data_IF_946370287840
#
_entry.id   IF_946370287840
#
_cell.length_a   1.000
_cell.length_b   1.000
_cell.length_c   1.000
_cell.angle_alpha   90.00
_cell.angle_beta   90.00
_cell.angle_gamma   90.00
#
_symmetry.space_group_name_H-M   'P 1'
#
loop_
_entity.id
_entity.type
_entity.pdbx_description
1 polymer ?
#
# COMPACT_ATOMS: atom_id res chain seq x y z
N UNK A 1 -29.57 35.40 -12.84
CA UNK A 1 -28.53 33.36 -12.60
C UNK A 1 -27.94 32.62 -13.05
N UNK A 2 -26.92 33.03 -13.30
CA UNK A 2 -25.92 32.05 -14.51
C UNK A 2 -26.11 30.54 -13.87
N UNK A 3 -27.01 29.82 -14.35
CA UNK A 3 -27.12 28.38 -14.17
C UNK A 3 -26.52 27.35 -14.86
N UNK A 4 -24.87 27.36 -14.29
CA UNK A 4 -24.42 26.61 -15.17
C UNK A 4 -24.10 24.67 -14.28
N UNK A 5 -24.36 24.09 -15.48
CA UNK A 5 -24.59 22.81 -14.49
C UNK A 5 -23.58 22.15 -13.90
N UNK A 6 -23.25 21.65 -12.80
CA UNK A 6 -22.52 21.11 -12.79
C UNK A 6 -21.41 19.59 -13.40
N UNK A 7 -20.13 20.52 -14.02
CA UNK A 7 -19.29 19.49 -14.95
C UNK A 7 -18.69 18.39 -13.81
N UNK A 8 -19.15 17.32 -14.18
CA UNK A 8 -18.53 15.86 -13.83
C UNK A 8 -17.07 16.09 -14.40
N UNK A 9 -16.72 15.75 -13.56
CA UNK A 9 -14.75 15.43 -13.66
C UNK A 9 -14.48 13.62 -13.34
N UNK A 10 -13.72 13.32 -13.89
CA UNK A 10 -13.13 12.41 -14.26
C UNK A 10 -11.95 11.97 -12.90
N UNK A 11 -12.02 10.87 -12.08
CA UNK A 11 -10.91 10.83 -10.98
C UNK A 11 -10.39 9.44 -11.13
N UNK A 12 -11.07 8.55 -11.56
CA UNK A 12 -10.13 7.02 -11.84
C UNK A 12 -11.06 6.63 -13.38
N UNK A 13 -10.29 5.54 -13.47
CA UNK A 13 -11.13 4.62 -14.50
C UNK A 13 -10.22 3.28 -14.55
N UNK A 14 -10.97 1.81 -15.52
CA UNK A 14 -9.99 0.77 -14.74
C UNK A 14 -11.12 -0.47 -15.62
N UNK A 15 -10.75 -1.78 -15.48
CA UNK A 15 -11.67 -2.56 -16.27
C UNK A 15 -11.55 -3.39 -14.77
N UNK A 16 -13.30 -4.69 -14.50
CA UNK A 16 -12.79 -5.32 -13.54
C UNK A 16 -13.15 -6.76 -14.74
N UNK A 17 -12.74 -7.78 -14.23
CA UNK A 17 -13.09 -9.22 -14.82
C UNK A 17 -13.52 -9.93 -13.33
N UNK A 18 -14.38 -10.72 -13.70
CA UNK A 18 -14.91 -12.10 -12.48
C UNK A 18 -13.66 -12.70 -12.43
N UNK A 19 -13.12 -13.19 -11.49
CA UNK A 19 -12.29 -14.41 -10.93
C UNK A 19 -12.41 -15.34 -11.08
N UNK A 20 -11.09 -16.21 -11.08
CA UNK A 20 -11.23 -17.50 -11.76
C UNK A 20 -11.93 -18.37 -10.79
N UNK A 21 -12.10 -19.85 -10.60
CA UNK A 21 -12.42 -20.63 -9.56
C UNK A 21 -11.27 -20.65 -8.49
N UNK A 22 -11.68 -20.30 -7.17
CA UNK A 22 -10.74 -20.46 -6.16
C UNK A 22 -9.77 -21.48 -6.86
N UNK A 23 -9.77 -22.14 -6.25
CA UNK A 23 -9.09 -24.07 -6.56
C UNK A 23 -7.81 -23.67 -7.66
N UNK A 24 -8.53 -22.85 -8.35
CA UNK A 24 -7.08 -22.50 -9.74
C UNK A 24 -6.11 -20.95 -8.89
N UNK A 25 -6.17 -20.37 -7.76
CA UNK A 25 -6.09 -19.55 -7.07
C UNK A 25 -4.56 -19.48 -6.45
N UNK A 26 -3.44 -20.06 -6.55
CA UNK A 26 -2.37 -20.74 -5.84
C UNK A 26 -1.27 -19.48 -6.50
N UNK A 27 -0.44 -18.33 -5.73
CA UNK A 27 0.63 -18.47 -5.96
C UNK A 27 1.97 -19.07 -5.55
N UNK A 28 2.07 -20.09 -6.06
CA UNK A 28 3.13 -21.10 -5.28
C UNK A 28 4.57 -20.51 -5.00
N UNK A 29 4.85 -19.20 -6.13
CA UNK A 29 6.06 -18.81 -5.50
C UNK A 29 6.26 -17.64 -4.22
N UNK A 30 5.22 -17.37 -3.73
CA UNK A 30 5.28 -16.67 -2.50
C UNK A 30 6.14 -17.09 -1.28
N UNK A 31 6.60 -15.72 -1.04
CA UNK A 31 7.69 -15.82 -0.11
C UNK A 31 6.79 -16.14 1.38
N UNK A 32 7.17 -17.39 2.52
CA UNK A 32 6.66 -17.33 3.63
C UNK A 32 6.90 -16.07 4.24
N UNK A 33 5.96 -15.31 5.28
CA UNK A 33 6.31 -14.56 6.34
C UNK A 33 8.35 -14.35 7.31
N UNK A 34 8.14 -15.87 7.17
CA UNK A 34 9.71 -15.96 7.90
C UNK A 34 10.58 -15.65 7.06
N UNK A 35 10.53 -15.92 5.71
CA UNK A 35 11.70 -15.46 4.39
C UNK A 35 11.72 -14.40 4.27
N UNK A 36 10.48 -13.16 4.12
CA UNK A 36 10.57 -11.95 4.20
C UNK A 36 11.14 -11.38 5.67
N UNK A 37 10.46 -11.71 6.75
CA UNK A 37 11.07 -11.58 8.09
C UNK A 37 12.67 -11.27 8.23
N UNK A 38 13.71 -12.19 7.61
CA UNK A 38 14.97 -12.36 7.54
C UNK A 38 15.22 -11.68 6.18
N UNK A 39 14.76 -11.16 5.20
CA UNK A 39 15.01 -9.99 4.47
C UNK A 39 14.75 -8.55 4.62
N UNK A 40 13.48 -8.73 5.41
CA UNK A 40 13.24 -7.18 6.03
C UNK A 40 14.16 -7.29 7.80
N UNK A 41 15.09 -7.10 7.87
CA UNK A 41 15.42 -7.25 9.13
C UNK A 41 15.49 -5.96 9.81
N UNK A 42 15.49 -4.58 9.34
CA UNK A 42 15.60 -3.20 10.06
C UNK A 42 13.86 -3.05 10.34
N UNK A 43 13.67 -3.02 11.92
CA UNK A 43 12.62 -2.51 12.32
C UNK A 43 12.40 -0.69 12.79
N UNK A 44 11.34 -0.59 12.02
CA UNK A 44 10.89 1.04 11.81
C UNK A 44 9.60 0.77 12.82
N UNK A 45 9.64 2.04 13.43
CA UNK A 45 8.90 2.57 14.96
C UNK A 45 7.70 2.83 14.14
N UNK A 46 6.79 2.52 13.86
CA UNK A 46 5.35 3.23 13.61
C UNK A 46 5.27 5.18 13.19
N UNK A 47 5.39 4.98 15.23
CA UNK A 47 5.54 6.87 15.37
C UNK A 47 6.46 7.06 14.49
N UNK A 48 7.36 7.13 14.09
CA UNK A 48 8.62 7.53 13.67
C UNK A 48 8.25 8.05 11.79
N UNK A 49 7.61 6.83 11.41
CA UNK A 49 7.27 6.55 10.16
C UNK A 49 6.57 8.03 9.81
N UNK A 50 5.40 7.60 10.90
CA UNK A 50 3.94 8.63 10.76
C UNK A 50 4.70 9.98 10.64
N UNK A 51 5.46 10.36 11.83
CA UNK A 51 6.21 11.57 11.83
C UNK A 51 6.67 11.86 10.40
N UNK A 52 7.61 11.28 10.01
CA UNK A 52 8.45 11.18 8.77
C UNK A 52 7.25 11.55 7.68
N UNK A 53 6.34 10.84 7.47
CA UNK A 53 5.19 11.45 6.64
C UNK A 53 4.33 12.76 6.57
N UNK A 54 4.30 12.82 7.66
CA UNK A 54 3.68 14.18 8.45
C UNK A 54 4.83 15.46 8.39
N UNK A 55 6.22 14.91 8.18
CA UNK A 55 7.17 16.27 7.97
C UNK A 55 7.14 16.28 6.55
N UNK A 56 7.02 15.16 5.52
CA UNK A 56 6.23 15.57 3.83
C UNK A 56 5.20 16.05 3.50
N UNK A 57 4.45 16.48 4.58
CA UNK A 57 2.98 17.21 3.94
C UNK A 57 1.83 15.63 3.95
N UNK A 58 2.42 14.46 4.90
CA UNK A 58 0.89 13.59 4.38
C UNK A 58 0.64 13.30 5.90
N UNK A 59 -0.59 14.26 6.27
CA UNK A 59 -1.11 14.05 7.37
C UNK A 59 -2.12 13.00 7.53
N UNK A 60 -1.99 11.95 7.86
CA UNK A 60 -2.77 10.55 8.17
C UNK A 60 -3.43 10.98 9.61
N UNK A 61 -4.53 11.30 9.41
CA UNK A 61 -5.64 10.96 10.45
C UNK A 61 -5.80 9.58 10.77
N UNK A 62 -6.50 9.51 12.50
CA UNK A 62 -6.31 8.42 13.60
C UNK A 62 -7.12 7.07 12.37
N UNK A 63 -7.96 6.76 11.57
CA UNK A 63 -8.31 6.26 10.60
C UNK A 63 -7.96 5.70 9.60
N UNK A 64 -6.37 6.90 9.02
CA UNK A 64 -5.21 6.37 8.33
C UNK A 64 -3.96 5.38 8.70
N UNK A 65 -4.27 5.34 10.16
CA UNK A 65 -2.73 5.42 10.60
C UNK A 65 -3.22 3.30 11.20
N UNK A 66 -2.97 2.52 10.42
CA UNK A 66 -3.35 0.99 10.40
C UNK A 66 -2.16 0.49 10.30
N UNK A 67 -0.85 0.86 10.47
CA UNK A 67 0.49 0.14 10.68
C UNK A 67 0.89 0.00 12.06
N UNK A 68 0.86 -1.34 12.53
CA UNK A 68 1.08 -1.23 13.90
C UNK A 68 2.53 -2.13 14.34
N UNK A 69 3.75 -2.45 13.27
CA UNK A 69 4.76 -3.10 12.95
C UNK A 69 5.15 -2.67 11.55
N UNK A 70 6.85 -2.51 11.85
CA UNK A 70 7.04 -1.79 10.23
C UNK A 70 8.39 -2.58 10.39
N UNK A 71 8.88 -2.81 9.30
CA UNK A 71 10.10 -3.59 8.84
C UNK A 71 10.77 -3.26 7.50
N UNK A 72 11.92 -3.01 7.20
CA UNK A 72 12.32 -2.89 5.98
C UNK A 72 13.75 -3.53 5.70
N UNK A 73 13.91 -3.48 4.54
CA UNK A 73 15.16 -4.60 3.95
C UNK A 73 15.49 -3.88 2.57
N UNK A 74 15.98 -3.95 1.87
CA UNK A 74 16.48 -3.88 0.54
C UNK A 74 15.44 -4.10 -0.24
N UNK A 75 15.13 -2.68 -0.89
CA UNK A 75 13.38 -2.47 -1.49
C UNK A 75 12.81 -2.66 -1.36
N UNK A 76 12.26 -3.47 -0.15
CA UNK A 76 11.47 -4.29 0.29
C UNK A 76 11.31 -3.87 1.37
N UNK A 77 9.68 -3.66 1.89
CA UNK A 77 8.78 -3.49 3.42
C UNK A 77 7.83 -4.83 3.82
N UNK A 78 8.26 -4.75 5.17
CA UNK A 78 6.57 -5.87 5.52
C UNK A 78 5.77 -4.75 6.75
N UNK A 79 5.22 -4.57 6.83
CA UNK A 79 3.83 -4.31 7.75
C UNK A 79 2.62 -5.15 7.82
N UNK A 80 3.17 -5.25 10.10
CA UNK A 80 1.50 -5.95 10.02
C UNK A 80 0.51 -4.99 10.39
N UNK A 81 -0.23 -4.55 9.85
CA UNK A 81 -1.64 -3.77 9.61
C UNK A 81 -2.69 -4.12 10.75
N UNK A 82 -3.12 -3.68 11.30
CA UNK A 82 -4.49 -3.57 12.09
C UNK A 82 -5.56 -2.33 11.87
N UNK A 83 -6.88 -2.62 11.22
CA UNK A 83 -7.88 -1.81 11.15
C UNK A 83 -8.22 -0.66 12.82
N UNK A 84 -7.67 1.18 12.60
CA UNK A 84 -7.89 1.62 13.74
C UNK A 84 -9.36 1.47 14.52
N UNK A 85 -9.69 1.69 15.54
CA UNK A 85 -10.68 1.90 15.95
C UNK A 85 -11.41 2.68 15.83
N UNK A 86 -11.00 3.93 14.75
CA UNK A 86 -11.23 5.19 14.24
C UNK A 86 -12.32 4.79 13.00
N UNK A 87 -12.26 3.82 12.51
CA UNK A 87 -12.28 2.92 11.25
C UNK A 87 -13.02 1.45 11.67
N UNK A 88 -13.40 1.07 12.37
CA UNK A 88 -13.55 -0.14 12.47
C UNK A 88 -15.36 -0.14 12.70
N UNK A 89 -16.17 0.84 12.46
CA UNK A 89 -17.62 0.64 12.96
C UNK A 89 -18.48 0.06 11.48
N UNK A 90 -17.47 0.61 10.49
CA UNK A 90 -18.02 -0.34 8.89
C UNK A 90 -17.41 -1.03 8.26
N UNK A 91 -16.51 -1.59 8.68
CA UNK A 91 -15.32 -2.47 8.79
C UNK A 91 -16.52 -3.96 7.10
N UNK A 92 -17.59 -4.11 8.13
CA UNK A 92 -17.76 -5.50 7.11
C UNK A 92 -18.79 -4.83 5.85
N UNK A 93 -18.55 -3.69 5.88
CA UNK A 93 -19.36 -2.91 4.27
C UNK A 93 -18.14 -2.62 3.16
N UNK A 94 -17.03 -3.34 3.58
CA UNK A 94 -16.06 -3.29 2.61
C UNK A 94 -15.75 -4.59 2.00
N UNK A 95 -15.03 -4.85 1.19
CA UNK A 95 -14.43 -6.01 0.35
C UNK A 95 -12.69 -6.48 1.02
N UNK A 96 -11.99 -5.04 0.85
CA UNK A 96 -10.91 -4.26 1.79
C UNK A 96 -11.45 -2.95 1.99
N UNK A 97 -10.86 -2.78 3.44
CA UNK A 97 -11.31 -1.35 4.63
C UNK A 97 -10.41 -0.86 3.30
N UNK A 98 -10.82 0.74 3.36
CA UNK A 98 -9.47 1.69 2.72
C UNK A 98 -8.30 2.10 3.02
N UNK A 99 -8.77 2.50 4.83
CA UNK A 99 -7.76 2.40 5.76
C UNK A 99 -6.63 1.33 5.32
N UNK A 100 -6.87 0.05 5.30
CA UNK A 100 -5.95 -1.19 5.29
C UNK A 100 -5.11 -1.37 4.01
N UNK A 101 -6.43 -0.94 2.90
CA UNK A 101 -5.45 -0.70 1.87
C UNK A 101 -4.59 0.55 1.48
N UNK A 102 -4.80 1.55 1.96
CA UNK A 102 -4.15 2.73 1.81
C UNK A 102 -3.08 2.55 2.74
N UNK A 103 -3.30 1.61 4.03
CA UNK A 103 -1.53 1.21 4.31
C UNK A 103 -0.74 0.81 4.05
N UNK A 104 -0.98 -0.63 2.99
CA UNK A 104 -0.43 -0.95 1.94
C UNK A 104 0.24 0.08 1.31
N UNK A 105 -0.41 0.69 0.59
CA UNK A 105 0.18 1.73 -0.62
C UNK A 105 1.44 2.58 0.48
N UNK A 106 0.99 3.21 1.39
CA UNK A 106 2.30 4.02 1.61
C UNK A 106 2.99 3.00 2.38
N UNK A 107 3.20 1.95 3.01
CA UNK A 107 4.07 1.07 3.78
C UNK A 107 4.88 0.25 2.38
N UNK A 108 4.36 0.29 1.16
CA UNK A 108 5.23 -0.30 0.08
C UNK A 108 6.62 1.26 0.11
N UNK A 109 6.13 2.40 -0.03
CA UNK A 109 6.72 3.34 0.39
C UNK A 109 8.05 3.70 1.69
N UNK A 110 8.06 2.70 2.44
CA UNK A 110 8.90 2.63 3.55
C UNK A 110 10.13 1.37 3.00
N UNK A 111 9.56 0.82 2.02
CA UNK A 111 11.01 0.43 1.59
C UNK A 111 12.01 0.78 0.12
N UNK A 112 11.14 2.59 -0.13
CA UNK A 112 12.19 3.52 -0.86
C UNK A 112 14.07 3.72 -0.18
N UNK A 113 14.41 3.52 -1.30
CA UNK A 113 16.00 4.11 -0.33
C UNK A 113 15.92 5.46 -0.19
N UNK A 114 16.12 5.86 0.97
CA UNK A 114 16.10 7.02 1.54
C UNK A 114 17.60 7.57 0.77
N UNK A 115 16.96 8.49 -0.94
CA UNK A 115 17.58 9.34 -1.15
C UNK A 115 17.82 10.83 -0.39
N UNK A 116 19.09 11.28 -0.54
CA UNK A 116 19.42 12.44 0.53
C UNK A 116 18.15 13.59 0.25
N UNK A 117 17.55 13.91 -0.23
CA UNK A 117 15.92 14.51 -0.45
C UNK A 117 15.00 14.30 0.49
N UNK A 118 15.10 14.51 1.60
CA UNK A 118 14.11 14.19 2.78
C UNK A 118 12.83 14.85 2.41
N UNK A 119 12.49 15.60 0.93
CA UNK A 119 11.32 16.58 0.34
C UNK A 119 10.63 15.20 -0.55
N UNK A 120 10.78 14.21 -0.80
CA UNK A 120 10.00 13.16 -1.93
C UNK A 120 9.02 12.81 -1.29
N UNK A 121 7.90 13.22 -1.48
CA UNK A 121 6.60 12.30 -1.01
C UNK A 121 5.86 11.36 -2.43
N UNK A 122 5.89 10.24 -2.10
CA UNK A 122 5.35 8.97 -3.15
C UNK A 122 3.80 8.93 -3.34
N UNK A 123 2.86 9.08 -4.09
CA UNK A 123 1.51 9.03 -4.15
C UNK A 123 1.44 7.56 -4.95
N UNK A 124 0.33 6.99 -5.06
CA UNK A 124 -0.42 6.08 -5.94
C UNK A 124 -0.80 6.62 -6.93
N UNK A 125 -0.53 6.23 -8.24
CA UNK A 125 -0.67 7.04 -9.39
C UNK A 125 -1.99 5.90 -9.92
N UNK A 126 -1.88 4.79 -9.96
CA UNK A 126 -2.43 3.83 -10.58
C UNK A 126 -1.99 2.22 -10.18
N UNK A 127 -3.07 0.90 -10.57
CA UNK A 127 -2.69 -0.11 -10.42
C UNK A 127 -2.14 -1.17 -11.84
N UNK A 128 -1.42 -1.83 -12.14
CA UNK A 128 -1.53 -2.67 -13.48
C UNK A 128 -2.37 -3.31 -13.27
N UNK A 129 -2.35 -3.87 -11.81
CA UNK A 129 -3.46 -5.29 -11.63
C UNK A 129 -3.47 -4.93 -9.91
N UNK A 130 -5.42 -5.24 -9.56
CA UNK A 130 -5.44 -5.46 -8.20
C UNK A 130 -6.16 -6.76 -8.51
N UNK A 131 -5.68 -7.99 -7.39
CA UNK A 131 -6.41 -9.46 -7.36
C UNK A 131 -7.17 -9.43 -5.86
N UNK A 132 -7.98 -9.72 -5.71
CA UNK A 132 -8.82 -10.15 -4.67
C UNK A 132 -9.11 -11.71 -4.82
N UNK A 133 -9.11 -12.36 -3.01
CA UNK A 133 -8.65 -13.68 -3.11
C UNK A 133 -9.74 -13.77 -2.21
N UNK A 134 -10.61 -13.46 -1.46
CA UNK A 134 -11.06 -13.52 -0.19
C UNK A 134 -11.70 -11.88 0.69
N UNK A 135 -12.32 -11.96 1.76
CA UNK A 135 -12.47 -10.82 2.30
C UNK A 135 -11.29 -10.68 3.18
N UNK A 136 -10.50 -9.24 2.91
CA UNK A 136 -9.03 -9.01 3.73
C UNK A 136 -10.22 -8.94 5.42
N UNK A 137 -9.56 -9.41 6.35
CA UNK A 137 -10.02 -9.18 7.81
C UNK A 137 -9.08 -7.65 8.59
N UNK A 138 -9.54 -7.63 9.57
CA UNK A 138 -8.82 -6.15 10.40
C UNK A 138 -7.71 -6.30 10.68
N UNK A 139 -7.05 -7.70 10.94
CA UNK A 139 -5.53 -7.57 10.84
C UNK A 139 -4.73 -8.21 9.47
N UNK A 140 -3.76 -8.25 9.19
CA UNK A 140 -3.64 -8.47 8.18
C UNK A 140 -2.00 -8.22 7.69
N UNK A 141 -0.80 -9.10 7.39
CA UNK A 141 0.63 -8.87 6.82
C UNK A 141 0.68 -8.03 5.76
N UNK A 142 1.04 -7.07 5.37
CA UNK A 142 1.33 -6.69 3.85
C UNK A 142 3.07 -6.50 3.65
N UNK A 143 3.46 -7.45 2.35
CA UNK A 143 4.78 -7.21 1.90
C UNK A 143 4.91 -6.46 0.58
N UNK A 144 5.72 -5.28 0.45
CA UNK A 144 5.99 -4.29 -0.13
C UNK A 144 7.09 -4.82 -0.75
N UNK A 145 7.19 -4.89 -1.99
CA UNK A 145 8.87 -4.86 -3.02
C UNK A 145 8.81 -4.26 -4.33
N UNK A 146 9.63 -3.38 -4.54
CA UNK A 146 10.01 -2.17 -5.31
C UNK A 146 10.59 -3.16 -6.68
N UNK A 147 10.00 -2.79 -7.59
CA UNK A 147 10.90 -3.37 -9.04
C UNK A 147 11.71 -2.16 -9.64
N UNK A 148 13.13 -2.47 -9.46
CA UNK A 148 13.65 -1.40 -10.15
C UNK A 148 13.51 -1.40 -11.63
N UNK A 149 13.79 -0.13 -12.44
CA UNK A 149 13.01 -0.15 -13.99
C UNK A 149 13.86 -1.18 -14.43
N UNK A 150 13.92 -1.48 -15.50
CA UNK A 150 14.58 -2.41 -16.03
C UNK A 150 15.60 -1.97 -17.26
N UNK A 151 15.20 -1.16 -17.76
CA UNK A 151 15.94 -0.18 -18.81
C UNK A 151 16.15 1.46 -18.09
N UNK A 152 17.13 2.18 -18.71
CA UNK A 152 17.62 3.57 -18.22
C UNK A 152 16.61 4.49 -19.09
N UNK A 153 15.52 3.84 -19.23
CA UNK A 153 14.85 5.23 -20.34
C UNK A 153 13.55 5.07 -19.27
N UNK A 154 13.01 4.82 -18.38
CA UNK A 154 11.84 5.11 -17.65
C UNK A 154 12.70 6.54 -16.61
N UNK A 155 11.28 7.45 -16.80
CA UNK A 155 11.44 9.30 -16.15
C UNK A 155 11.94 8.34 -14.37
N UNK A 156 12.72 9.31 -14.40
CA UNK A 156 13.26 8.63 -12.52
C UNK A 156 11.63 9.15 -11.54
N UNK A 157 11.27 9.58 -11.81
CA UNK A 157 9.93 10.20 -11.08
C UNK A 157 8.52 9.09 -10.99
N UNK A 158 8.79 8.06 -11.45
CA UNK A 158 7.68 6.87 -11.31
C UNK A 158 8.25 5.43 -10.81
N UNK A 159 8.38 4.91 -9.67
CA UNK A 159 8.88 3.90 -9.03
C UNK A 159 7.22 2.74 -8.90
N UNK A 160 7.43 1.37 -9.49
CA UNK A 160 6.66 0.71 -9.24
C UNK A 160 7.26 -0.89 -8.72
N UNK A 161 6.11 -1.36 -7.90
CA UNK A 161 6.32 -1.99 -7.20
C UNK A 161 5.23 -3.39 -6.57
N UNK A 162 5.42 -4.44 -6.15
CA UNK A 162 4.10 -5.21 -5.70
C UNK A 162 3.82 -5.55 -4.28
N UNK A 163 2.74 -5.06 -3.77
CA UNK A 163 1.94 -5.46 -2.71
C UNK A 163 1.53 -6.95 -2.50
N UNK A 164 1.70 -7.45 -1.68
CA UNK A 164 1.11 -9.13 -1.36
C UNK A 164 0.88 -8.81 0.26
N UNK A 165 -0.85 -9.29 0.37
CA UNK A 165 -1.14 -9.83 1.30
C UNK A 165 -1.35 -11.24 2.25
N UNK A 166 -0.79 -11.17 3.29
CA UNK A 166 -0.46 -12.27 3.83
C UNK A 166 -1.33 -12.21 5.29
#
# INVERSE_FOLDING_TARGET
TDGAEPTWTRHATGTLRAALPEAARTSPDAPSLAEIKARCPQAVPPSMYYDGLRERGFELGPGFQAITGLWCGDEESLAELRLPPAAAADASSYHVHPSIFDACCHALGAGFPVTDSRDEAYLVLGFKRLETFGPIGTHVWSHGALHTAADGGGDKETLTGTVRLM
#
